data_IF_012815407237
#
_entry.id   IF_012815407237
#
_cell.length_a   1.000
_cell.length_b   1.000
_cell.length_c   1.000
_cell.angle_alpha   90.00
_cell.angle_beta   90.00
_cell.angle_gamma   90.00
#
_symmetry.space_group_name_H-M   'P 1'
#
loop_
_entity.id
_entity.type
_entity.pdbx_description
1 polymer ?
#
# COMPACT_ATOMS: atom_id res chain seq x y z
N UNK A 1 5.74 -3.94 19.21
CA UNK A 1 5.59 -5.59 19.60
C UNK A 1 4.68 -5.28 18.61
N UNK A 2 3.86 -5.28 18.17
CA UNK A 2 2.46 -5.45 17.43
C UNK A 2 3.39 -5.95 15.84
N UNK A 3 3.82 -5.31 15.65
CA UNK A 3 4.82 -5.44 14.56
C UNK A 3 5.75 -6.74 14.12
N UNK A 4 6.06 -7.14 15.15
CA UNK A 4 6.35 -8.58 15.27
C UNK A 4 5.69 -9.55 15.37
N UNK A 5 4.94 -9.17 16.09
CA UNK A 5 3.89 -10.28 15.51
C UNK A 5 3.67 -10.83 14.89
N UNK A 6 3.16 -9.97 13.81
CA UNK A 6 2.71 -10.34 12.62
C UNK A 6 3.58 -10.23 11.65
N UNK A 7 4.42 -10.35 11.48
CA UNK A 7 5.65 -10.57 11.26
C UNK A 7 5.70 -12.29 11.55
N UNK A 8 5.87 -13.00 12.79
CA UNK A 8 5.68 -13.99 12.76
C UNK A 8 4.72 -14.69 12.72
N UNK A 9 4.02 -14.12 12.33
CA UNK A 9 2.47 -14.95 11.53
C UNK A 9 2.44 -14.95 10.18
N UNK A 10 3.41 -14.38 9.38
CA UNK A 10 4.04 -14.51 7.91
C UNK A 10 3.93 -16.07 7.55
N UNK A 11 4.64 -16.83 8.14
CA UNK A 11 5.28 -18.06 7.38
C UNK A 11 3.26 -19.11 7.58
N UNK A 12 2.98 -18.95 8.14
CA UNK A 12 1.17 -19.39 8.78
C UNK A 12 0.22 -19.41 7.00
N UNK A 13 0.41 -17.68 7.47
CA UNK A 13 -0.63 -16.86 6.10
C UNK A 13 0.46 -17.39 4.54
N UNK A 14 1.45 -17.72 4.12
CA UNK A 14 2.67 -18.25 3.33
C UNK A 14 2.02 -19.50 3.19
N UNK A 15 1.99 -20.59 4.40
CA UNK A 15 1.76 -21.67 3.90
C UNK A 15 0.17 -21.94 3.44
N UNK A 16 -0.67 -21.22 4.62
CA UNK A 16 -2.15 -21.51 3.91
C UNK A 16 -2.18 -21.01 2.66
N UNK A 17 -1.29 -19.81 2.13
CA UNK A 17 -1.74 -19.77 0.32
C UNK A 17 -1.20 -20.62 -0.36
N UNK A 18 -0.22 -21.27 0.19
CA UNK A 18 0.37 -22.12 -0.50
C UNK A 18 -0.54 -23.68 -1.13
N UNK A 19 -0.93 -24.29 0.39
CA UNK A 19 -1.61 -25.10 0.75
C UNK A 19 -3.06 -25.01 -0.60
N UNK A 20 -3.88 -24.02 0.06
CA UNK A 20 -5.28 -23.66 -0.95
C UNK A 20 -4.92 -22.87 -1.98
N UNK A 21 -4.11 -22.72 -3.23
CA UNK A 21 -3.53 -21.71 -4.18
C UNK A 21 -5.11 -21.44 -5.10
N UNK A 22 -6.19 -22.49 -4.92
CA UNK A 22 -7.36 -22.05 -6.22
C UNK A 22 -8.36 -21.68 -5.22
N UNK A 23 -7.94 -20.73 -4.05
CA UNK A 23 -8.55 -20.15 -3.25
C UNK A 23 -8.78 -18.48 -2.93
N UNK A 24 -9.85 -17.56 -3.24
CA UNK A 24 -9.71 -16.41 -2.50
C UNK A 24 -9.71 -16.34 -1.39
N UNK A 25 -10.16 -17.37 -0.12
CA UNK A 25 -10.24 -16.99 1.11
C UNK A 25 -8.03 -16.99 1.41
N UNK A 26 -7.39 -17.74 0.80
CA UNK A 26 -5.92 -17.96 1.27
C UNK A 26 -5.18 -17.01 0.89
N UNK A 27 -5.77 -16.41 -0.34
CA UNK A 27 -4.88 -14.95 -0.70
C UNK A 27 -5.40 -14.08 -0.26
N UNK A 28 -6.55 -13.25 -0.07
CA UNK A 28 -7.20 -12.04 1.84
C UNK A 28 -6.70 -12.31 2.61
N UNK A 29 -6.45 -14.01 2.90
CA UNK A 29 -6.07 -14.02 4.32
C UNK A 29 -4.34 -13.15 4.27
N UNK A 30 -4.23 -13.84 2.97
CA UNK A 30 -2.28 -13.53 2.79
C UNK A 30 -1.94 -11.95 2.76
N UNK A 31 -3.18 -11.21 1.91
CA UNK A 31 -2.97 -10.36 1.53
C UNK A 31 -3.38 -9.36 2.83
N UNK A 32 -4.14 -9.53 3.71
CA UNK A 32 -4.74 -8.74 5.00
C UNK A 32 -3.41 -8.80 6.20
N UNK A 33 -2.93 -9.71 6.18
CA UNK A 33 -1.46 -10.14 6.78
C UNK A 33 -0.54 -9.15 6.11
N UNK A 34 -0.41 -8.98 4.71
CA UNK A 34 0.88 -7.90 3.98
C UNK A 34 0.29 -6.33 4.75
N UNK A 35 -1.44 -6.25 4.64
CA UNK A 35 -1.86 -4.88 4.82
C UNK A 35 -1.52 -4.55 6.33
N UNK A 36 -1.44 -5.52 7.60
CA UNK A 36 -1.31 -5.29 8.90
C UNK A 36 -0.10 -4.69 9.02
N UNK A 37 1.45 -5.62 8.35
CA UNK A 37 2.47 -5.33 8.61
C UNK A 37 2.82 -4.28 7.97
N UNK A 38 2.74 -3.80 6.64
CA UNK A 38 2.73 -2.24 6.13
C UNK A 38 2.14 -0.83 6.83
N UNK A 39 0.68 -1.04 7.65
CA UNK A 39 0.07 -0.43 8.72
C UNK A 39 0.79 -0.51 9.84
N UNK A 40 1.40 -1.11 10.48
CA UNK A 40 2.18 -1.08 11.75
C UNK A 40 3.58 -0.33 11.12
N UNK A 41 4.20 -1.00 10.12
CA UNK A 41 5.54 -0.26 9.87
C UNK A 41 5.83 1.28 9.82
N UNK A 42 4.06 1.16 9.21
CA UNK A 42 4.19 3.19 9.19
C UNK A 42 3.93 4.18 10.09
N UNK A 43 3.11 3.01 11.11
CA UNK A 43 2.83 3.69 12.30
C UNK A 43 4.17 4.08 12.84
N UNK A 44 4.73 3.00 13.07
CA UNK A 44 6.51 3.18 13.81
C UNK A 44 7.41 3.99 13.02
N UNK A 45 7.00 4.38 11.95
CA UNK A 45 8.36 5.31 11.05
C UNK A 45 7.39 6.85 11.58
N UNK A 46 6.28 6.94 11.29
CA UNK A 46 5.66 8.39 12.01
C UNK A 46 6.12 8.78 13.58
N UNK A 47 6.33 7.21 13.96
CA UNK A 47 7.12 7.74 15.41
C UNK A 47 7.72 8.24 15.30
N UNK A 48 8.81 7.92 14.78
CA UNK A 48 9.86 7.96 14.62
C UNK A 48 10.52 9.07 14.06
N UNK A 49 9.84 9.48 13.19
CA UNK A 49 9.81 10.94 11.89
C UNK A 49 8.92 11.96 13.36
N UNK A 50 8.46 12.51 13.98
CA UNK A 50 7.82 13.22 15.06
C UNK A 50 9.26 13.40 16.61
N UNK A 51 9.86 12.07 16.61
CA UNK A 51 11.00 12.34 17.79
C UNK A 51 12.19 12.52 17.12
N UNK A 52 12.50 13.87 16.52
CA UNK A 52 13.68 14.27 15.63
C UNK A 52 14.88 14.37 16.28
N UNK A 53 14.73 14.26 17.62
CA UNK A 53 16.01 14.04 18.82
C UNK A 53 16.48 12.67 19.00
N UNK A 54 15.80 11.70 17.98
CA UNK A 54 16.13 10.27 18.03
C UNK A 54 16.93 9.81 16.56
N UNK A 55 16.54 11.00 15.44
CA UNK A 55 17.24 11.15 14.29
C UNK A 55 18.81 11.66 14.28
N UNK A 56 19.99 11.12 15.21
CA UNK A 56 21.11 11.33 14.63
C UNK A 56 21.26 11.32 13.43
N UNK A 57 21.82 12.84 12.57
CA UNK A 57 22.26 12.93 11.13
C UNK A 57 20.91 13.13 10.54
N UNK A 58 21.44 14.75 9.41
CA UNK A 58 20.17 14.80 8.67
C UNK A 58 20.12 13.49 7.73
N UNK A 59 18.51 13.33 7.85
CA UNK A 59 18.09 12.22 6.94
C UNK A 59 18.01 13.29 5.86
N UNK A 60 18.63 12.38 4.52
CA UNK A 60 18.04 13.30 3.04
C UNK A 60 16.49 12.95 2.35
N UNK A 61 16.18 14.00 2.24
CA UNK A 61 14.63 13.91 1.37
C UNK A 61 14.57 12.65 0.87
N UNK A 62 15.50 11.97 0.50
CA UNK A 62 15.57 11.42 -0.67
C UNK A 62 15.19 10.09 0.04
N UNK A 63 16.05 9.88 1.11
CA UNK A 63 15.79 8.34 1.85
C UNK A 63 14.12 8.39 2.12
N UNK A 64 13.66 9.41 3.01
CA UNK A 64 12.15 9.74 3.64
C UNK A 64 11.35 9.37 2.29
N UNK A 65 11.70 10.32 0.80
CA UNK A 65 11.03 9.11 0.12
C UNK A 65 10.59 7.82 -0.57
N UNK A 66 12.14 7.46 -0.78
CA UNK A 66 12.19 5.83 -1.03
C UNK A 66 11.71 5.09 0.14
N UNK A 67 11.87 5.18 1.64
CA UNK A 67 11.51 4.35 2.88
C UNK A 67 10.05 4.57 2.69
N UNK A 68 9.04 5.49 1.99
CA UNK A 68 8.16 5.82 2.19
C UNK A 68 6.85 4.95 1.20
N UNK A 69 7.73 5.03 -0.12
CA UNK A 69 7.28 4.19 -1.15
C UNK A 69 7.68 3.01 -1.24
N UNK A 70 8.28 2.15 -0.63
CA UNK A 70 8.76 1.15 0.21
C UNK A 70 7.82 0.25 0.85
N UNK A 71 7.41 1.16 2.07
CA UNK A 71 6.12 0.83 2.88
C UNK A 71 4.90 0.99 2.50
N UNK A 72 4.67 1.59 1.18
CA UNK A 72 3.41 1.54 0.76
C UNK A 72 3.06 0.71 -0.30
N UNK A 73 4.03 0.51 -0.79
CA UNK A 73 3.71 -0.39 -2.21
C UNK A 73 3.34 -2.16 -1.91
N UNK A 74 3.55 -2.65 -0.96
CA UNK A 74 3.20 -3.86 -0.54
C UNK A 74 1.93 -3.58 0.03
N UNK A 75 1.41 -3.13 1.08
CA UNK A 75 -0.02 -2.93 1.11
C UNK A 75 -1.50 -2.60 0.48
N UNK A 76 -0.46 -1.55 -0.68
CA UNK A 76 -1.74 -1.27 -1.83
C UNK A 76 -1.75 -2.60 -3.10
N UNK A 77 -0.80 -2.81 -3.00
CA UNK A 77 -0.96 -4.26 -4.17
C UNK A 77 -1.84 -5.20 -3.69
N UNK A 78 -1.43 -5.56 -2.55
CA UNK A 78 -2.21 -6.56 -1.64
C UNK A 78 -4.00 -6.26 -1.62
N UNK A 79 -4.26 -5.22 -1.34
CA UNK A 79 -5.77 -5.03 -1.10
C UNK A 79 -6.01 -4.81 -2.79
N UNK A 80 -5.39 -4.66 -3.65
CA UNK A 80 -5.91 -5.00 -5.34
C UNK A 80 -5.55 -6.58 -5.50
N UNK A 81 -4.94 -6.59 -4.98
CA UNK A 81 -5.27 -8.29 -5.54
C UNK A 81 -6.51 -9.15 -4.61
N UNK A 82 -6.56 -8.83 -3.31
CA UNK A 82 -7.74 -9.39 -2.62
C UNK A 82 -8.77 -9.17 -3.76
N UNK A 83 -9.21 -8.05 -4.54
CA UNK A 83 -9.95 -7.43 -5.63
C UNK A 83 -10.13 -8.69 -6.73
N UNK A 84 -8.71 -8.38 -7.24
CA UNK A 84 -8.64 -9.18 -8.42
C UNK A 84 -8.85 -10.66 -8.32
N UNK A 85 -8.80 -11.26 -7.15
CA UNK A 85 -8.76 -12.62 -6.55
C UNK A 85 -10.20 -13.57 -6.83
N UNK A 86 -11.01 -12.23 -6.85
CA UNK A 86 -12.28 -12.65 -7.24
C UNK A 86 -12.67 -12.79 -8.87
N UNK A 87 -11.96 -12.27 -9.51
CA UNK A 87 -11.58 -12.54 -10.74
C UNK A 87 -10.96 -13.28 -11.78
N UNK A 88 -9.42 -13.50 -11.38
CA UNK A 88 -8.50 -13.93 -11.76
C UNK A 88 -7.60 -14.23 -10.56
N UNK A 89 -7.29 -15.46 -10.01
CA UNK A 89 -6.36 -15.72 -9.40
C UNK A 89 -5.25 -16.07 -9.75
N UNK A 90 -4.41 -16.15 -10.86
CA UNK A 90 -2.98 -16.07 -11.30
C UNK A 90 -2.84 -14.41 -10.48
N UNK A 91 -3.38 -13.56 -11.44
CA UNK A 91 -3.02 -12.52 -11.70
C UNK A 91 -3.15 -12.30 -10.37
N UNK A 92 -3.60 -12.20 -9.58
CA UNK A 92 -3.58 -11.96 -8.13
C UNK A 92 -2.16 -12.24 -7.22
N UNK A 93 -2.22 -13.16 -7.68
CA UNK A 93 -0.40 -13.73 -7.38
C UNK A 93 0.78 -12.82 -7.82
N UNK A 94 0.54 -12.52 -9.08
CA UNK A 94 1.41 -11.59 -9.56
C UNK A 94 1.23 -9.94 -9.34
N UNK A 95 0.22 -9.59 -8.67
CA UNK A 95 0.20 -8.32 -7.96
C UNK A 95 0.83 -8.66 -6.42
N UNK A 96 0.35 -9.53 -5.96
CA UNK A 96 0.95 -10.44 -4.76
C UNK A 96 2.62 -9.77 -4.51
N UNK A 97 3.07 -10.50 -5.84
CA UNK A 97 4.74 -10.68 -6.23
C UNK A 97 5.20 -9.88 -6.37
N UNK A 98 4.89 -8.44 -7.12
CA UNK A 98 4.98 -7.56 -7.82
C UNK A 98 6.08 -6.46 -7.00
N UNK A 99 4.79 -5.91 -5.85
CA UNK A 99 6.23 -5.26 -4.79
C UNK A 99 7.00 -6.03 -4.47
N UNK A 100 7.40 -7.21 -3.53
CA UNK A 100 8.62 -7.35 -3.54
C UNK A 100 9.65 -7.62 -4.96
N UNK A 101 9.27 -7.88 -5.50
CA UNK A 101 10.42 -7.91 -6.97
C UNK A 101 11.31 -6.33 -6.89
N UNK A 102 9.62 -5.33 -7.16
CA UNK A 102 10.57 -4.09 -7.11
C UNK A 102 11.07 -3.67 -5.86
N UNK A 103 10.55 -3.56 -4.77
CA UNK A 103 11.33 -3.17 -3.34
C UNK A 103 13.03 -4.14 -3.57
N UNK A 104 13.41 -5.12 -3.60
CA UNK A 104 14.22 -5.61 -3.77
C UNK A 104 15.23 -5.40 -4.83
N UNK A 105 15.04 -5.09 -5.67
CA UNK A 105 15.46 -4.07 -7.28
C UNK A 105 16.19 -2.86 -6.84
N UNK A 106 17.48 -2.75 -6.77
CA UNK A 106 17.82 -1.85 -6.45
C UNK A 106 18.03 -0.74 -7.28
N UNK A 107 17.30 -0.82 -8.60
CA UNK A 107 16.85 0.23 -9.39
C UNK A 107 15.45 0.86 -9.82
N UNK A 108 14.78 0.67 -9.22
CA UNK A 108 12.77 0.92 -9.19
C UNK A 108 12.68 2.03 -8.40
N UNK A 109 12.95 2.23 -7.69
CA UNK A 109 13.25 3.44 -7.36
C UNK A 109 13.31 4.69 -7.95
N UNK A 110 14.73 4.64 -8.47
CA UNK A 110 15.61 6.06 -9.02
C UNK A 110 14.67 6.39 -10.48
N UNK A 111 14.06 5.69 -10.82
CA UNK A 111 12.97 6.23 -12.12
C UNK A 111 11.82 6.96 -11.40
N UNK A 112 11.36 6.82 -10.25
CA UNK A 112 10.05 7.38 -9.74
C UNK A 112 10.99 8.46 -8.67
N UNK A 113 12.26 8.31 -9.00
CA UNK A 113 13.28 9.15 -7.92
C UNK A 113 12.81 10.67 -9.26
N UNK A 114 13.39 10.50 -9.92
CA UNK A 114 12.87 11.82 -10.84
C UNK A 114 11.95 12.35 -10.98
N UNK A 115 11.32 11.37 -11.01
CA UNK A 115 9.31 11.99 -11.13
C UNK A 115 8.91 12.33 -9.77
N UNK A 116 8.94 12.18 -8.58
CA UNK A 116 8.83 12.49 -7.46
C UNK A 116 9.83 13.65 -6.74
N UNK A 117 10.92 13.76 -7.00
CA UNK A 117 11.89 15.11 -6.72
C UNK A 117 11.09 16.18 -6.81
N UNK A 118 10.67 16.47 -8.16
CA UNK A 118 9.91 17.39 -8.28
C UNK A 118 8.25 17.80 -7.73
N UNK A 119 8.09 16.96 -6.87
CA UNK A 119 6.71 17.39 -6.55
C UNK A 119 6.85 16.86 -4.97
N UNK A 120 7.64 17.22 -4.16
CA UNK A 120 8.02 16.37 -2.34
C UNK A 120 6.39 16.64 -1.84
N UNK A 121 5.60 17.53 -1.97
CA UNK A 121 4.67 17.98 -0.75
C UNK A 121 3.17 16.70 -1.54
N UNK A 122 3.43 16.30 -2.36
CA UNK A 122 2.44 15.23 -2.93
C UNK A 122 2.06 14.31 -1.50
N UNK A 123 3.63 13.20 -1.68
CA UNK A 123 4.11 12.50 -0.90
C UNK A 123 4.11 12.51 0.71
N UNK A 124 3.92 13.29 1.07
CA UNK A 124 4.42 13.82 2.22
C UNK A 124 2.57 14.20 2.90
N UNK A 125 1.45 14.92 2.22
CA UNK A 125 0.41 14.93 2.26
C UNK A 125 -0.31 14.70 1.35
N UNK A 126 -0.52 13.21 2.19
CA UNK A 126 -1.71 12.17 1.19
C UNK A 126 -3.00 12.50 1.03
N UNK A 127 -3.62 13.66 1.66
CA UNK A 127 -4.58 14.49 0.96
C UNK A 127 -4.56 14.92 -0.09
N UNK A 128 -3.53 15.35 -0.70
CA UNK A 128 -3.58 15.79 -2.25
C UNK A 128 -3.69 14.47 -3.40
N UNK A 129 -2.77 12.94 -2.92
CA UNK A 129 -3.56 12.16 -3.59
C UNK A 129 -4.93 11.89 -3.59
N UNK A 130 -5.58 11.97 -2.45
CA UNK A 130 -6.98 11.57 -2.48
C UNK A 130 -7.84 12.79 -3.01
N UNK A 131 -7.56 13.88 -2.67
CA UNK A 131 -8.18 14.91 -4.24
C UNK A 131 -7.92 14.38 -5.12
N UNK A 132 -6.42 14.22 -6.21
CA UNK A 132 -6.61 13.30 -7.12
C UNK A 132 -7.77 12.24 -7.52
N UNK A 133 -7.39 11.63 -6.83
CA UNK A 133 -8.37 10.20 -7.03
C UNK A 133 -10.13 10.82 -6.56
N UNK A 134 -10.37 11.72 -5.85
CA UNK A 134 -11.78 12.49 -6.02
C UNK A 134 -12.39 12.93 -6.77
N UNK A 135 -11.10 13.66 -7.62
CA UNK A 135 -11.40 14.64 -8.74
C UNK A 135 -11.35 13.60 -9.88
N UNK A 136 -10.74 12.60 -10.02
CA UNK A 136 -10.37 11.21 -10.95
C UNK A 136 -12.13 10.54 -10.99
N UNK A 137 -12.30 10.46 -9.87
CA UNK A 137 -13.67 9.87 -9.27
C UNK A 137 -15.00 10.43 -9.92
N UNK A 138 -14.88 12.17 -9.62
CA UNK A 138 -16.07 12.59 -9.72
C UNK A 138 -15.89 13.04 -11.34
N UNK A 139 -14.97 12.75 -12.14
CA UNK A 139 -14.80 13.40 -13.50
C UNK A 139 -15.52 11.74 -14.21
N UNK A 140 -15.32 10.61 -13.24
CA UNK A 140 -16.19 9.71 -14.22
C UNK A 140 -17.26 9.35 -13.57
N UNK A 141 -17.70 9.90 -12.68
CA UNK A 141 -19.34 9.63 -12.40
C UNK A 141 -20.08 11.00 -13.25
N UNK A 142 -19.52 11.96 -13.62
CA UNK A 142 -20.11 12.76 -14.73
C UNK A 142 -19.97 12.52 -16.13
N UNK A 143 -19.57 12.05 -16.51
CA UNK A 143 -19.55 11.22 -18.06
C UNK A 143 -19.36 9.71 -18.01
N UNK A 144 -20.38 8.84 -18.56
CA UNK A 144 -20.27 7.25 -19.14
C UNK A 144 -20.98 6.69 -17.95
N UNK A 145 -21.83 6.24 -18.02
CA UNK A 145 -23.15 5.30 -17.30
C UNK A 145 -22.18 3.90 -17.67
N UNK A 146 -21.04 3.47 -17.23
CA UNK A 146 -20.64 2.73 -16.77
C UNK A 146 -20.80 1.94 -15.10
N UNK A 147 -21.99 1.30 -14.92
CA UNK A 147 -22.16 1.16 -13.35
C UNK A 147 -21.08 0.16 -13.18
N UNK A 148 -19.96 0.47 -12.38
CA UNK A 148 -19.31 0.03 -11.42
C UNK A 148 -19.54 -0.95 -11.16
N UNK A 149 -18.81 -2.22 -11.37
CA UNK A 149 -19.33 -3.53 -10.65
C UNK A 149 -19.18 -3.29 -8.95
N UNK A 150 -20.02 -4.21 -8.37
CA UNK A 150 -20.11 -3.79 -6.86
C UNK A 150 -18.63 -4.23 -6.10
N UNK A 151 -17.58 -4.81 -6.20
CA UNK A 151 -16.36 -5.37 -5.94
C UNK A 151 -15.32 -4.23 -6.20
N UNK A 152 -15.55 -3.44 -7.40
CA UNK A 152 -14.57 -1.96 -7.63
C UNK A 152 -15.35 -1.09 -7.07
N UNK A 153 -16.39 -0.87 -6.49
CA UNK A 153 -16.66 -0.03 -5.42
C UNK A 153 -16.39 -0.13 -4.22
N UNK A 154 -16.18 -1.64 -3.87
CA UNK A 154 -15.83 -1.83 -2.14
C UNK A 154 -14.41 -1.90 -2.43
N UNK A 155 -13.30 -2.21 -3.47
CA UNK A 155 -11.77 -1.78 -3.61
C UNK A 155 -12.11 -0.34 -3.37
N UNK A 156 -12.21 0.34 -3.81
CA UNK A 156 -12.37 2.12 -3.86
C UNK A 156 -12.65 2.86 -2.48
N UNK A 157 -13.62 2.31 -2.00
CA UNK A 157 -14.04 2.23 -0.77
C UNK A 157 -12.96 1.96 0.52
N UNK A 158 -12.46 1.16 0.47
CA UNK A 158 -11.23 0.04 0.86
C UNK A 158 -10.17 0.75 1.15
N UNK A 159 -9.73 0.62 -0.42
CA UNK A 159 -8.29 2.02 -0.78
C UNK A 159 -8.79 3.51 -0.89
N UNK A 160 -9.88 3.76 -0.37
CA UNK A 160 -10.02 5.19 0.20
C UNK A 160 -9.55 5.23 1.87
N UNK A 161 -10.92 4.53 2.38
CA UNK A 161 -10.45 3.84 4.12
C UNK A 161 -9.07 3.74 4.37
N UNK A 162 -8.33 2.85 3.78
CA UNK A 162 -6.88 2.56 3.97
C UNK A 162 -5.93 3.70 4.05
N UNK A 163 -5.67 4.34 2.56
CA UNK A 163 -5.77 6.03 2.34
C UNK A 163 -5.81 7.12 3.55
N UNK A 164 -7.07 7.16 3.93
CA UNK A 164 -7.63 8.16 4.81
C UNK A 164 -7.17 7.62 6.29
N UNK A 165 -6.82 6.28 6.45
CA UNK A 165 -6.12 6.11 8.38
C UNK A 165 -4.50 6.06 7.98
N UNK A 166 -4.01 6.05 6.72
CA UNK A 166 -2.86 6.89 6.78
C UNK A 166 -2.51 7.95 6.51
N UNK A 167 -3.71 9.03 5.65
CA UNK A 167 -3.79 10.08 5.69
C UNK A 167 -3.85 11.03 7.08
N UNK A 168 -4.28 10.57 7.95
CA UNK A 168 -4.31 11.95 9.66
C UNK A 168 -3.38 11.75 9.76
N UNK A 169 -2.86 12.93 10.09
CA UNK A 169 -1.89 13.69 10.83
C UNK A 169 -2.26 13.23 12.39
N UNK A 170 -1.50 12.59 13.07
CA UNK A 170 -2.05 12.20 14.62
C UNK A 170 -1.39 13.99 14.78
N UNK A 171 -2.21 14.33 14.87
CA UNK A 171 -1.76 15.96 15.68
C UNK A 171 -1.38 16.03 17.06
#
# INVERSE_FOLDING_TARGET
MVFLMTVSFVPFSSHLLGSYPETNFAISFYAVNIIIIGTTLYILRQYLLNRPYLLQDSIDSKDIIHGTVRIFLPPVFAAIAVVVSYFNIPMSYILLTFPFVFNILPGGLNYLEYKLIHRPRIFINPMIILKFIDQKLQIANTGYSARIPRSLQKLIFFLRIYLLFFIRPVS
#
